data_IF_516751356272
#
_entry.id   IF_516751356272
#
_cell.length_a   1.000
_cell.length_b   1.000
_cell.length_c   1.000
_cell.angle_alpha   90.00
_cell.angle_beta   90.00
_cell.angle_gamma   90.00
#
_symmetry.space_group_name_H-M   'P 1'
#
loop_
_entity.id
_entity.type
_entity.pdbx_description
1 polymer ?
#
# COMPACT_ATOMS: atom_id res chain seq x y z
N UNK A 1 -55.66 -37.31 -24.03
CA UNK A 1 -56.35 -38.16 -23.09
C UNK A 1 -55.98 -37.55 -21.63
N UNK A 2 -56.58 -36.60 -21.38
CA UNK A 2 -56.51 -35.89 -20.04
C UNK A 2 -58.15 -36.32 -19.31
N UNK A 3 -58.09 -37.01 -17.75
CA UNK A 3 -59.58 -36.89 -16.98
C UNK A 3 -58.92 -36.16 -15.62
N UNK A 4 -59.28 -35.80 -15.02
CA UNK A 4 -59.71 -34.39 -13.96
C UNK A 4 -59.56 -34.29 -12.59
N UNK A 5 -59.50 -33.26 -12.29
CA UNK A 5 -59.22 -32.34 -10.88
C UNK A 5 -60.80 -32.87 -10.52
N UNK A 6 -61.12 -33.20 -9.27
CA UNK A 6 -62.16 -32.55 -8.33
C UNK A 6 -61.41 -31.83 -7.11
N UNK A 7 -62.16 -30.65 -6.75
CA UNK A 7 -61.85 -30.44 -5.65
C UNK A 7 -62.54 -30.65 -4.25
N UNK A 8 -62.43 -29.86 -3.04
CA UNK A 8 -63.02 -30.18 -1.54
C UNK A 8 -62.39 -29.45 -1.06
N UNK A 9 -63.30 -28.07 -0.26
CA UNK A 9 -63.42 -27.31 0.36
C UNK A 9 -62.83 -27.20 1.74
N UNK A 10 -62.31 -25.82 1.77
CA UNK A 10 -61.84 -24.95 3.24
C UNK A 10 -62.80 -25.73 4.34
N UNK A 11 -61.93 -25.60 5.77
CA UNK A 11 -62.03 -24.97 7.16
C UNK A 11 -60.52 -24.50 7.80
N UNK A 12 -60.69 -23.25 7.96
CA UNK A 12 -60.88 -22.85 8.55
C UNK A 12 -60.44 -22.53 10.17
N UNK A 13 -59.32 -21.95 11.15
CA UNK A 13 -59.21 -21.74 11.97
C UNK A 13 -58.28 -22.64 13.22
N UNK A 14 -56.62 -21.79 13.66
CA UNK A 14 -56.79 -21.00 15.09
C UNK A 14 -55.55 -20.48 15.38
N UNK A 15 -55.44 -19.11 15.54
CA UNK A 15 -54.79 -17.73 15.87
C UNK A 15 -54.30 -18.30 17.20
N UNK A 16 -52.79 -18.04 17.79
CA UNK A 16 -52.85 -17.30 18.69
C UNK A 16 -51.71 -17.77 19.31
N UNK A 17 -50.96 -16.27 19.97
CA UNK A 17 -49.58 -15.61 19.41
C UNK A 17 -48.36 -15.98 20.54
N UNK A 18 -47.16 -15.11 20.49
CA UNK A 18 -46.30 -14.91 21.50
C UNK A 18 -44.93 -15.76 21.80
N UNK A 19 -43.79 -15.93 21.56
CA UNK A 19 -42.45 -15.37 21.92
C UNK A 19 -41.02 -14.94 21.45
N UNK A 20 -41.30 -13.63 21.80
CA UNK A 20 -39.85 -13.13 21.57
C UNK A 20 -39.46 -13.62 22.51
N UNK A 21 -37.68 -14.08 22.70
CA UNK A 21 -36.58 -14.33 23.49
C UNK A 21 -35.45 -14.47 23.14
N UNK A 22 -34.56 -12.98 23.44
CA UNK A 22 -33.71 -12.54 23.42
C UNK A 22 -33.00 -13.73 24.05
N UNK A 23 -31.63 -14.02 23.17
CA UNK A 23 -30.71 -14.73 24.12
C UNK A 23 -29.25 -13.90 23.58
N UNK A 24 -28.93 -13.40 24.92
CA UNK A 24 -27.93 -12.51 25.29
C UNK A 24 -28.09 -12.33 26.86
N UNK A 25 -26.69 -12.51 27.39
CA UNK A 25 -26.65 -12.27 28.29
C UNK A 25 -26.94 -13.90 29.51
N UNK A 26 -25.62 -14.97 29.54
CA UNK A 26 -25.38 -15.87 30.48
C UNK A 26 -24.30 -15.88 30.80
N UNK A 27 -23.30 -14.74 30.71
CA UNK A 27 -21.92 -15.10 31.15
C UNK A 27 -21.45 -13.93 31.82
N UNK A 28 -22.25 -14.65 33.37
CA UNK A 28 -21.47 -14.08 34.92
C UNK A 28 -22.19 -14.24 35.85
N UNK A 29 -22.40 -15.36 36.79
CA UNK A 29 -22.71 -16.02 37.85
C UNK A 29 -22.47 -17.57 37.62
N UNK A 30 -21.45 -18.05 38.13
CA UNK A 30 -21.24 -19.62 38.74
C UNK A 30 -19.96 -19.92 38.85
N UNK A 31 -18.74 -19.35 39.91
CA UNK A 31 -18.03 -19.35 40.70
C UNK A 31 -18.14 -18.81 42.25
N UNK A 32 -18.58 -19.38 43.02
CA UNK A 32 -18.46 -18.58 44.38
C UNK A 32 -19.09 -19.74 45.23
N UNK A 33 -18.46 -21.01 45.31
CA UNK A 33 -18.56 -21.46 46.83
C UNK A 33 -17.68 -23.33 46.81
N UNK A 34 -16.69 -23.07 47.33
CA UNK A 34 -16.03 -24.26 47.91
C UNK A 34 -14.87 -25.61 47.38
N UNK A 35 -13.79 -24.87 47.88
CA UNK A 35 -12.74 -25.40 48.35
C UNK A 35 -12.40 -27.27 48.44
N UNK A 36 -10.93 -27.27 48.38
CA UNK A 36 -9.99 -28.45 48.56
C UNK A 36 -10.17 -29.51 47.61
N UNK A 37 -9.00 -29.51 46.55
CA UNK A 37 -8.25 -30.98 47.18
C UNK A 37 -6.66 -30.15 46.28
N UNK A 38 -5.58 -29.81 47.06
CA UNK A 38 -4.48 -29.50 46.80
C UNK A 38 -4.10 -30.11 45.60
N UNK A 39 -3.73 -29.88 44.35
CA UNK A 39 -3.10 -29.92 43.34
C UNK A 39 -2.56 -28.89 42.63
N UNK A 40 -0.95 -28.57 42.65
CA UNK A 40 -0.50 -27.79 42.97
C UNK A 40 -0.05 -27.16 40.74
N UNK A 41 -1.41 -26.86 40.59
CA UNK A 41 -1.15 -26.23 39.11
C UNK A 41 -0.15 -25.01 38.66
N UNK A 42 1.03 -25.26 38.93
CA UNK A 42 1.69 -23.80 38.82
C UNK A 42 1.48 -23.87 36.86
N UNK A 43 0.56 -22.81 37.16
CA UNK A 43 0.34 -21.99 35.46
C UNK A 43 2.05 -22.06 34.68
N UNK A 44 2.46 -22.46 33.67
CA UNK A 44 3.84 -22.04 33.20
C UNK A 44 3.55 -20.63 33.06
N UNK A 45 4.74 -20.37 33.74
CA UNK A 45 5.74 -19.51 33.74
C UNK A 45 5.64 -18.35 32.44
N UNK A 46 5.17 -17.37 32.58
CA UNK A 46 5.04 -15.81 31.26
C UNK A 46 6.76 -16.04 30.84
N UNK A 47 6.61 -16.24 29.26
CA UNK A 47 8.27 -15.95 29.13
C UNK A 47 8.66 -15.28 29.24
N UNK A 48 10.06 -15.12 29.73
CA UNK A 48 11.22 -14.73 30.42
C UNK A 48 11.26 -13.54 29.74
N UNK A 49 11.46 -12.54 30.88
CA UNK A 49 11.03 -10.94 30.01
C UNK A 49 12.34 -10.06 28.94
N UNK A 50 13.41 -10.90 28.01
CA UNK A 50 14.10 -11.09 27.75
C UNK A 50 14.54 -11.30 25.97
N UNK A 51 13.61 -11.44 25.10
CA UNK A 51 13.14 -11.77 23.91
C UNK A 51 12.20 -10.60 23.04
N UNK A 52 12.69 -9.23 22.66
CA UNK A 52 11.90 -8.58 21.83
C UNK A 52 10.39 -7.93 21.95
N UNK A 53 10.24 -6.54 22.42
CA UNK A 53 9.47 -6.03 22.12
C UNK A 53 9.04 -5.43 20.52
N UNK A 54 9.23 -6.32 19.43
CA UNK A 54 8.52 -6.25 18.04
C UNK A 54 7.05 -6.31 18.14
N UNK A 55 5.95 -5.48 17.58
CA UNK A 55 5.02 -5.65 17.67
C UNK A 55 4.71 -6.91 16.59
N UNK A 56 3.35 -7.47 17.06
CA UNK A 56 3.10 -9.13 16.46
C UNK A 56 3.35 -8.95 15.25
N UNK A 57 4.10 -8.80 14.54
CA UNK A 57 3.81 -9.18 12.75
C UNK A 57 2.62 -10.04 12.00
N UNK A 58 1.88 -10.20 10.95
CA UNK A 58 0.99 -10.70 10.41
C UNK A 58 1.61 -12.22 10.23
N UNK A 59 2.86 -12.35 10.07
CA UNK A 59 3.53 -14.04 9.72
C UNK A 59 3.19 -14.38 11.73
N UNK A 60 4.14 -13.69 12.12
CA UNK A 60 4.03 -14.35 13.72
C UNK A 60 2.28 -14.71 14.33
N UNK A 61 1.58 -13.78 13.92
CA UNK A 61 0.36 -13.91 14.48
C UNK A 61 -0.37 -15.52 13.98
N UNK A 62 -0.21 -15.62 12.40
CA UNK A 62 -0.47 -16.62 11.81
C UNK A 62 0.24 -18.03 12.32
N UNK A 63 1.37 -18.03 12.81
CA UNK A 63 2.00 -18.59 13.29
C UNK A 63 1.35 -19.32 14.33
N UNK A 64 1.33 -18.64 15.36
CA UNK A 64 0.56 -18.71 16.82
C UNK A 64 -0.64 -19.42 16.37
N UNK A 65 -2.24 -18.99 15.39
CA UNK A 65 -2.62 -19.53 14.93
C UNK A 65 -2.47 -20.75 14.86
N UNK A 66 -1.66 -20.93 13.68
CA UNK A 66 -1.34 -22.36 13.20
C UNK A 66 -0.44 -23.43 14.13
N UNK A 67 -0.33 -22.98 15.55
CA UNK A 67 0.61 -23.77 16.84
C UNK A 67 -0.71 -23.89 17.66
N UNK A 68 -1.51 -23.09 18.27
CA UNK A 68 -2.62 -23.03 18.89
C UNK A 68 -3.65 -24.40 18.44
N UNK A 69 -4.24 -24.30 17.28
CA UNK A 69 -4.58 -25.18 16.19
C UNK A 69 -4.11 -26.70 16.46
N UNK A 70 -2.66 -26.63 15.93
CA UNK A 70 -2.23 -27.78 16.50
C UNK A 70 -2.08 -28.56 17.44
N UNK A 71 -1.85 -27.98 18.74
CA UNK A 71 -2.01 -28.48 19.77
C UNK A 71 -3.13 -28.29 20.39
N UNK A 72 -4.54 -28.17 19.98
CA UNK A 72 -5.66 -28.69 19.99
C UNK A 72 -6.19 -30.26 19.19
N UNK A 73 -5.18 -30.05 18.39
CA UNK A 73 -5.69 -31.25 17.41
C UNK A 73 -4.90 -32.38 17.82
N UNK A 74 -3.06 -31.83 18.62
CA UNK A 74 -2.33 -32.81 19.14
C UNK A 74 -3.00 -33.60 20.42
N UNK A 75 -4.07 -33.42 21.08
CA UNK A 75 -4.43 -33.21 22.34
C UNK A 75 -4.76 -35.04 22.45
N UNK A 76 -4.17 -35.86 23.44
CA UNK A 76 -4.29 -37.12 23.09
C UNK A 76 -6.26 -37.89 23.08
N UNK A 77 -5.84 -38.56 22.78
CA UNK A 77 -7.53 -38.94 22.43
C UNK A 77 -7.64 -39.93 23.88
N UNK A 78 -9.02 -39.63 24.75
CA UNK A 78 -9.54 -40.43 25.54
C UNK A 78 -11.10 -40.72 25.17
N UNK A 79 -11.61 -42.22 25.91
CA UNK A 79 -12.91 -42.53 25.61
C UNK A 79 -13.45 -41.72 26.08
N UNK A 80 -15.01 -40.60 25.77
CA UNK A 80 -15.47 -40.81 26.62
C UNK A 80 -16.37 -41.27 28.07
N UNK A 81 -16.81 -40.91 29.81
CA UNK A 81 -16.66 -41.17 29.98
C UNK A 81 -18.35 -41.83 29.99
N UNK A 82 -19.36 -41.36 29.08
CA UNK A 82 -20.50 -41.97 28.44
C UNK A 82 -20.03 -43.09 27.66
N UNK A 83 -19.16 -43.13 27.30
CA UNK A 83 -18.74 -44.26 26.09
C UNK A 83 -18.53 -45.69 27.05
N UNK A 84 -17.38 -45.06 28.21
CA UNK A 84 -17.11 -46.32 29.14
C UNK A 84 -18.63 -46.55 29.84
N UNK A 85 -19.13 -46.22 30.36
CA UNK A 85 -20.68 -46.35 31.00
C UNK A 85 -21.06 -47.44 30.07
N UNK A 86 -21.30 -47.37 28.68
CA UNK A 86 -22.37 -47.71 27.65
C UNK A 86 -21.31 -49.81 27.50
N UNK A 87 -19.76 -49.26 27.37
CA UNK A 87 -19.04 -50.51 26.95
C UNK A 87 -19.06 -51.51 28.69
N UNK A 88 -19.39 -50.92 29.76
CA UNK A 88 -19.42 -51.42 30.59
C UNK A 88 -21.72 -52.59 30.97
N UNK A 89 -22.18 -51.63 30.47
CA UNK A 89 -23.27 -51.81 30.42
C UNK A 89 -23.58 -53.09 29.13
N UNK A 90 -22.80 -53.03 28.26
CA UNK A 90 -23.02 -54.30 27.30
C UNK A 90 -23.09 -55.66 27.46
N UNK A 91 -23.63 -56.44 26.66
CA UNK A 91 -23.16 -57.68 27.54
C UNK A 91 -22.16 -58.53 26.80
N UNK A 92 -20.89 -57.71 25.52
CA UNK A 92 -19.75 -58.37 25.62
C UNK A 92 -19.28 -57.51 25.59
N UNK A 93 -18.45 -56.87 26.55
CA UNK A 93 -17.48 -55.69 27.15
C UNK A 93 -16.31 -55.55 26.36
N UNK A 94 -16.01 -54.63 26.06
CA UNK A 94 -14.59 -54.92 25.24
C UNK A 94 -13.34 -54.51 26.56
N UNK A 95 -12.26 -55.27 26.74
CA UNK A 95 -11.02 -55.78 27.97
C UNK A 95 -10.57 -54.37 27.96
N UNK A 96 -10.43 -53.96 29.06
CA UNK A 96 -9.99 -52.09 29.26
C UNK A 96 -8.60 -52.27 28.82
N UNK A 97 -7.54 -53.60 29.35
CA UNK A 97 -5.85 -53.27 28.90
C UNK A 97 -5.97 -52.94 27.75
N UNK A 98 -6.39 -54.05 26.61
CA UNK A 98 -6.11 -54.08 25.22
C UNK A 98 -6.26 -52.65 24.84
N UNK A 99 -7.57 -51.79 25.29
CA UNK A 99 -7.85 -50.77 24.81
C UNK A 99 -7.25 -49.56 24.96
N UNK A 100 -7.31 -49.43 26.62
CA UNK A 100 -6.04 -48.70 26.77
C UNK A 100 -4.54 -48.44 26.19
N UNK A 101 -3.88 -50.04 26.35
CA UNK A 101 -2.59 -50.30 25.20
C UNK A 101 -2.68 -49.63 24.02
N UNK A 102 -3.80 -50.27 22.95
CA UNK A 102 -4.22 -49.55 22.05
C UNK A 102 -4.24 -47.73 21.83
N UNK A 103 -4.85 -47.42 22.70
CA UNK A 103 -5.32 -45.53 23.09
C UNK A 103 -3.24 -45.20 23.52
N UNK A 104 -3.10 -46.14 24.13
CA UNK A 104 -1.26 -45.34 24.07
C UNK A 104 -0.59 -45.56 22.99
N UNK A 105 -0.44 -46.71 22.07
CA UNK A 105 0.07 -46.38 20.76
C UNK A 105 -0.78 -45.41 19.94
N UNK A 106 -1.63 -45.20 19.78
CA UNK A 106 -2.00 -44.69 19.09
C UNK A 106 -2.07 -42.68 19.11
N UNK A 107 -1.85 -42.92 20.51
CA UNK A 107 -1.80 -41.26 20.95
C UNK A 107 -0.41 -41.00 21.29
N UNK A 108 0.48 -41.64 20.88
CA UNK A 108 2.15 -41.90 20.63
C UNK A 108 2.29 -41.69 19.19
N UNK A 109 1.70 -42.26 18.32
CA UNK A 109 1.56 -42.27 16.58
C UNK A 109 1.31 -40.91 16.47
N UNK A 110 0.20 -40.57 17.26
CA UNK A 110 -0.29 -39.42 16.76
C UNK A 110 0.56 -38.18 16.92
N UNK A 111 1.66 -38.27 18.60
CA UNK A 111 2.35 -37.25 19.28
C UNK A 111 3.63 -37.13 18.00
N UNK A 112 4.03 -38.74 17.05
CA UNK A 112 5.24 -38.68 16.64
C UNK A 112 4.79 -37.95 15.12
N UNK A 113 3.45 -38.15 14.44
CA UNK A 113 3.19 -37.46 13.61
C UNK A 113 3.15 -36.01 13.91
N UNK A 114 1.96 -35.38 14.68
CA UNK A 114 2.40 -33.58 15.09
C UNK A 114 3.85 -33.09 15.12
N UNK A 115 4.61 -34.09 15.46
CA UNK A 115 5.95 -33.35 15.58
C UNK A 115 7.42 -33.43 14.53
N UNK A 116 6.27 -34.41 13.57
CA UNK A 116 7.19 -34.65 11.87
C UNK A 116 6.48 -33.53 11.12
N UNK A 117 5.24 -33.48 11.29
CA UNK A 117 4.73 -32.55 10.02
C UNK A 117 4.64 -31.34 10.80
N UNK A 118 4.01 -30.73 11.77
CA UNK A 118 4.38 -29.46 12.25
C UNK A 118 5.45 -29.33 12.94
N UNK A 119 6.37 -29.23 12.55
CA UNK A 119 7.99 -28.68 12.69
C UNK A 119 7.78 -27.49 12.98
N UNK A 120 8.65 -26.59 14.24
CA UNK A 120 8.15 -24.98 14.03
C UNK A 120 9.32 -24.43 13.13
N UNK A 121 9.71 -24.56 12.00
CA UNK A 121 10.25 -24.24 10.83
C UNK A 121 9.26 -24.32 9.68
N UNK A 122 8.42 -25.66 9.86
CA UNK A 122 7.37 -25.57 8.46
C UNK A 122 6.61 -24.68 9.10
N UNK A 123 5.95 -24.75 10.27
CA UNK A 123 4.69 -24.06 10.64
C UNK A 123 5.36 -22.46 10.70
N UNK A 124 6.59 -22.05 10.39
CA UNK A 124 6.87 -20.31 10.44
C UNK A 124 6.57 -20.51 9.12
N UNK A 125 7.22 -21.52 7.76
CA UNK A 125 7.47 -21.33 6.42
C UNK A 125 5.71 -20.97 6.13
N UNK A 126 5.11 -22.39 6.16
CA UNK A 126 3.83 -22.19 5.93
C UNK A 126 3.27 -20.62 6.54
N UNK A 127 3.20 -20.09 7.59
CA UNK A 127 2.78 -18.68 8.07
C UNK A 127 2.94 -17.61 6.73
N UNK A 128 4.38 -17.71 6.58
CA UNK A 128 5.08 -16.64 5.88
C UNK A 128 4.39 -16.96 4.32
N UNK A 129 4.35 -18.25 3.63
CA UNK A 129 3.50 -18.58 2.75
C UNK A 129 2.25 -18.11 2.36
N UNK A 130 1.20 -18.08 3.46
CA UNK A 130 -0.27 -17.79 3.58
C UNK A 130 -0.10 -16.13 3.61
N UNK A 131 0.86 -15.43 4.31
CA UNK A 131 0.95 -13.91 4.40
C UNK A 131 1.30 -13.51 2.60
N UNK A 132 2.22 -14.14 2.57
CA UNK A 132 3.21 -13.91 0.83
C UNK A 132 1.61 -14.04 -0.21
N UNK A 133 0.71 -15.09 -0.03
CA UNK A 133 -0.49 -15.22 -0.85
C UNK A 133 -1.60 -14.05 -0.75
N UNK A 134 -1.69 -13.93 0.44
CA UNK A 134 -2.50 -12.85 1.02
C UNK A 134 -2.61 -10.93 0.06
N UNK A 135 -0.91 -11.05 0.67
CA UNK A 135 -0.29 -9.76 0.22
C UNK A 135 -0.71 -10.03 -1.66
N UNK A 136 -0.18 -10.73 -2.35
CA UNK A 136 -0.59 -11.05 -3.84
C UNK A 136 -1.47 -10.85 -4.38
N UNK A 137 -2.64 -11.23 -3.37
CA UNK A 137 -3.69 -11.28 -3.60
C UNK A 137 -5.08 -10.01 -3.60
N UNK A 138 -4.07 -9.31 -2.41
CA UNK A 138 -4.18 -7.54 -2.00
C UNK A 138 -3.73 -7.05 -3.39
N UNK A 139 -2.77 -6.76 -3.90
CA UNK A 139 -1.82 -6.64 -4.59
C UNK A 139 -2.62 -6.76 -6.28
N UNK A 140 -3.27 -7.78 -6.69
CA UNK A 140 -4.04 -8.13 -7.63
C UNK A 140 -4.99 -7.52 -7.80
N UNK A 141 -5.78 -7.40 -6.44
CA UNK A 141 -7.12 -6.32 -6.32
C UNK A 141 -7.17 -4.84 -6.54
N UNK A 142 -6.00 -4.66 -5.87
CA UNK A 142 -5.20 -3.39 -6.58
C UNK A 142 -4.79 -3.10 -8.28
N UNK A 143 -4.32 -3.72 -8.24
CA UNK A 143 -3.87 -3.94 -9.69
C UNK A 143 -5.46 -3.82 -10.17
N UNK A 144 -6.47 -3.96 -10.23
CA UNK A 144 -7.66 -3.99 -11.43
C UNK A 144 -7.83 -5.32 -11.74
N UNK A 145 -7.15 -6.11 -11.90
CA UNK A 145 -7.49 -7.46 -12.61
C UNK A 145 -8.81 -8.15 -12.28
N UNK A 146 -8.89 -7.84 -11.03
CA UNK A 146 -10.43 -8.57 -10.51
C UNK A 146 -11.34 -7.55 -9.93
N UNK A 147 -11.16 -6.33 -10.07
CA UNK A 147 -12.11 -5.40 -9.49
C UNK A 147 -13.60 -4.88 -9.57
N UNK A 148 -13.81 -6.25 -10.64
CA UNK A 148 -15.62 -6.05 -11.07
C UNK A 148 -16.32 -6.70 -10.58
N UNK A 149 -15.90 -7.59 -9.30
CA UNK A 149 -17.14 -8.80 -9.13
C UNK A 149 -17.77 -8.45 -7.61
N UNK A 150 -17.07 -7.73 -6.69
CA UNK A 150 -16.98 -7.47 -5.55
C UNK A 150 -16.05 -6.02 -5.02
N UNK A 151 -17.27 -4.72 -4.49
CA UNK A 151 -16.72 -3.38 -4.17
C UNK A 151 -15.94 -3.81 -2.94
N UNK A 152 -15.31 -4.89 -2.28
CA UNK A 152 -15.15 -5.35 -1.15
C UNK A 152 -13.34 -4.77 -1.07
N UNK A 153 -13.33 -3.33 0.00
CA UNK A 153 -11.43 -2.54 0.21
C UNK A 153 -10.95 -4.12 0.40
N UNK A 154 -9.95 -4.55 0.27
CA UNK A 154 -9.07 -5.56 0.45
C UNK A 154 -8.96 -5.46 2.09
N UNK A 155 -9.20 -6.72 2.61
CA UNK A 155 -9.32 -6.42 4.48
C UNK A 155 -7.97 -5.81 5.10
N UNK A 156 -6.73 -6.41 3.66
CA UNK A 156 -5.20 -6.05 4.43
C UNK A 156 -4.87 -4.75 3.74
N UNK A 157 -5.12 -3.59 2.94
CA UNK A 157 -5.23 -2.72 2.41
C UNK A 157 -4.21 -1.45 3.65
N UNK A 158 -2.85 -1.97 3.63
CA UNK A 158 -2.34 -1.42 4.81
C UNK A 158 -2.38 0.14 4.38
N UNK A 159 -3.08 1.17 4.78
CA UNK A 159 -3.20 2.30 5.00
C UNK A 159 -2.07 3.30 5.64
N UNK A 160 -1.46 2.56 6.86
CA UNK A 160 -0.29 2.72 7.41
C UNK A 160 1.55 1.92 7.11
N UNK A 161 1.44 1.90 6.18
CA UNK A 161 2.88 0.96 5.42
C UNK A 161 3.96 2.16 6.48
N UNK A 162 4.50 1.98 7.54
CA UNK A 162 4.93 2.91 8.30
C UNK A 162 6.63 2.58 7.88
N UNK A 163 7.07 2.00 7.13
CA UNK A 163 8.15 1.67 6.13
C UNK A 163 8.24 2.86 4.98
N UNK A 164 7.88 4.21 5.56
CA UNK A 164 8.94 5.66 4.60
C UNK A 164 9.32 5.12 3.25
N UNK A 165 9.39 4.07 3.03
CA UNK A 165 10.28 3.56 1.67
C UNK A 165 9.58 3.60 0.54
N UNK A 166 8.34 3.93 0.59
CA UNK A 166 7.39 4.32 -0.78
C UNK A 166 6.36 4.79 -0.20
N UNK A 167 6.32 6.12 0.21
CA UNK A 167 5.21 6.88 0.07
C UNK A 167 4.50 7.38 -1.00
N UNK A 168 4.95 6.91 -2.05
CA UNK A 168 3.95 6.57 -3.35
C UNK A 168 3.11 5.82 -3.57
N UNK A 169 3.54 4.91 -3.33
CA UNK A 169 2.53 3.77 -2.63
C UNK A 169 0.87 3.94 -1.35
N UNK A 170 1.89 5.06 -0.77
CA UNK A 170 0.48 5.52 0.42
C UNK A 170 -0.29 6.21 -0.26
N UNK A 171 -0.04 7.08 -1.54
CA UNK A 171 -0.85 7.92 -1.95
C UNK A 171 -2.10 7.47 -3.37
N UNK A 172 -1.36 6.02 -3.72
CA UNK A 172 -2.12 5.38 -4.49
C UNK A 172 -3.10 4.49 -4.08
N UNK A 173 -2.59 4.06 -2.65
CA UNK A 173 -4.06 3.02 -1.83
C UNK A 173 -4.84 4.28 -1.25
N UNK A 174 -4.72 5.06 -0.86
CA UNK A 174 -5.62 6.32 -0.07
C UNK A 174 -6.27 6.38 -1.58
N UNK A 175 -5.95 6.98 -3.10
CA UNK A 175 -6.29 7.22 -3.96
C UNK A 175 -7.52 6.11 -4.76
N UNK A 176 -7.13 4.90 -4.21
CA UNK A 176 -7.78 3.45 -4.44
C UNK A 176 -9.42 3.36 -3.71
N UNK A 177 -9.49 4.18 -2.77
CA UNK A 177 -10.70 4.17 -1.62
C UNK A 177 -11.70 4.92 -2.55
N UNK A 178 -12.74 3.79 -1.88
CA UNK A 178 -14.27 4.29 -2.66
C UNK A 178 -14.71 5.59 -1.83
N UNK A 179 -14.89 6.71 -3.03
CA UNK A 179 -15.93 8.02 -1.87
C UNK A 179 -16.61 7.68 -1.19
N UNK A 180 -17.51 6.54 -1.32
CA UNK A 180 -18.94 6.27 -0.66
C UNK A 180 -18.98 4.43 -0.45
N UNK A 181 -19.43 4.17 0.80
CA UNK A 181 -19.28 2.70 1.76
C UNK A 181 -19.64 1.76 0.31
N UNK A 182 -19.14 1.01 0.20
CA UNK A 182 -19.37 0.15 -1.29
C UNK A 182 -20.77 -0.77 -0.97
N UNK A 183 -21.35 -1.20 0.41
CA UNK A 183 -22.81 -1.98 0.53
C UNK A 183 -23.39 -1.39 0.61
N UNK A 184 -24.53 -0.95 -0.46
CA UNK A 184 -25.80 0.00 -0.59
C UNK A 184 -26.43 -1.19 0.68
N UNK A 185 -26.73 -1.81 1.21
CA UNK A 185 -27.61 -2.55 2.33
C UNK A 185 -27.15 -2.50 3.26
N UNK A 186 -25.85 -1.74 3.81
CA UNK A 186 -25.18 -1.77 4.63
C UNK A 186 -25.10 -0.03 5.15
N UNK A 187 -24.89 0.68 4.05
CA UNK A 187 -25.56 2.30 4.23
C UNK A 187 -26.90 2.10 4.84
N UNK A 188 -28.36 1.27 4.16
CA UNK A 188 -29.20 1.26 4.57
C UNK A 188 -29.52 0.90 6.38
N UNK A 189 -28.28 -0.04 7.11
CA UNK A 189 -28.34 -0.57 7.87
C UNK A 189 -27.76 0.60 9.26
N UNK A 190 -26.49 1.52 8.74
CA UNK A 190 -25.58 1.97 9.17
C UNK A 190 -25.41 3.17 8.75
N UNK A 191 -26.34 4.10 8.51
CA UNK A 191 -26.52 5.15 7.87
C UNK A 191 -25.59 6.36 8.52
N UNK A 192 -25.14 6.63 9.66
CA UNK A 192 -24.09 7.61 10.43
C UNK A 192 -22.55 7.40 10.10
N UNK A 193 -22.38 5.57 10.24
CA UNK A 193 -21.16 4.49 9.82
C UNK A 193 -20.85 4.98 8.74
N UNK A 194 -21.32 4.87 7.71
CA UNK A 194 -21.46 5.53 6.02
C UNK A 194 -21.20 7.03 5.85
N UNK A 195 -22.07 8.22 6.76
CA UNK A 195 -21.30 9.52 7.11
C UNK A 195 -19.82 9.47 7.55
N UNK A 196 -20.01 9.10 8.47
CA UNK A 196 -18.57 9.11 9.31
C UNK A 196 -17.35 8.55 8.00
N UNK A 197 -17.86 7.28 7.97
CA UNK A 197 -16.27 7.20 6.26
C UNK A 197 -16.45 8.15 5.17
N UNK A 198 -17.18 8.77 4.72
CA UNK A 198 -17.16 9.64 3.63
C UNK A 198 -16.94 10.98 4.33
N UNK A 199 -17.08 11.19 5.33
CA UNK A 199 -16.34 12.10 6.39
C UNK A 199 -14.97 11.97 6.07
N UNK A 200 -14.44 10.88 6.50
CA UNK A 200 -12.95 10.61 6.81
C UNK A 200 -12.40 10.35 5.94
N UNK A 201 -12.85 9.89 4.45
CA UNK A 201 -12.03 9.67 3.52
C UNK A 201 -12.02 10.98 2.28
N UNK A 202 -12.73 12.09 2.89
CA UNK A 202 -12.64 13.14 2.31
C UNK A 202 -11.18 14.34 3.17
N UNK A 203 -11.52 13.86 4.28
CA UNK A 203 -10.38 14.66 4.97
C UNK A 203 -9.21 14.10 4.80
N UNK A 204 -8.82 12.69 4.46
CA UNK A 204 -7.75 12.03 3.46
C UNK A 204 -7.09 12.14 2.63
N UNK A 205 -8.24 12.79 1.47
CA UNK A 205 -7.89 13.02 0.28
C UNK A 205 -7.00 14.42 0.39
N UNK A 206 -7.96 15.28 0.92
CA UNK A 206 -7.48 16.49 1.05
C UNK A 206 -5.93 16.78 1.99
N UNK A 207 -5.55 15.38 3.30
CA UNK A 207 -4.43 15.34 3.46
C UNK A 207 -3.10 14.72 2.49
N UNK A 208 -3.85 14.66 1.58
CA UNK A 208 -2.68 13.47 0.71
C UNK A 208 -2.71 14.71 -0.46
N UNK A 209 -3.33 15.58 -1.02
CA UNK A 209 -3.50 16.95 -1.65
C UNK A 209 -2.40 17.62 -0.82
N UNK A 210 -2.33 18.20 0.03
CA UNK A 210 -1.69 19.05 0.76
C UNK A 210 -0.26 18.80 1.16
N UNK A 211 -0.10 17.42 1.00
CA UNK A 211 1.12 16.60 1.12
C UNK A 211 1.77 16.55 -0.19
N UNK A 212 1.13 16.76 -1.52
CA UNK A 212 1.77 16.28 -2.42
C UNK A 212 2.19 17.98 -2.96
N UNK A 213 1.49 19.16 -2.39
CA UNK A 213 1.53 20.09 -2.76
C UNK A 213 2.81 20.29 -2.41
N UNK A 214 3.13 20.17 -0.79
CA UNK A 214 4.36 19.92 -0.46
C UNK A 214 5.71 19.49 -0.42
N UNK A 215 5.49 18.73 -1.27
CA UNK A 215 6.21 17.72 -2.16
C UNK A 215 6.83 18.50 -3.20
N UNK A 216 5.84 19.37 -4.14
CA UNK A 216 6.42 19.56 -5.30
C UNK A 216 6.68 20.83 -4.65
N UNK A 217 6.39 22.06 -3.60
CA UNK A 217 7.14 22.95 -2.89
C UNK A 217 8.71 22.23 -2.15
N UNK A 218 9.10 21.71 -1.77
CA UNK A 218 10.10 21.04 -1.93
C UNK A 218 11.08 20.25 -2.45
N UNK A 219 10.60 20.29 -3.57
CA UNK A 219 11.25 19.62 -4.90
C UNK A 219 11.68 21.31 -5.57
N UNK A 220 10.91 21.92 -5.84
CA UNK A 220 11.06 23.33 -6.39
C UNK A 220 12.33 24.19 -5.85
N UNK A 221 12.63 23.71 -4.41
CA UNK A 221 13.41 24.40 -3.35
C UNK A 221 14.64 23.69 -3.35
N UNK A 222 14.50 22.08 -3.97
CA UNK A 222 15.70 21.58 -3.62
C UNK A 222 16.42 21.70 -4.85
N UNK A 223 15.59 22.11 -6.46
CA UNK A 223 16.14 22.43 -7.42
C UNK A 223 16.87 23.39 -7.33
N UNK A 224 16.40 24.49 -6.98
CA UNK A 224 16.58 25.88 -6.77
C UNK A 224 18.29 25.45 -6.28
N UNK A 225 18.18 25.13 -5.21
CA UNK A 225 19.20 25.01 -4.12
C UNK A 225 20.46 24.45 -5.21
N UNK A 226 20.05 23.51 -5.72
CA UNK A 226 21.31 23.02 -6.88
C UNK A 226 21.70 23.71 -7.62
N UNK A 227 20.56 24.28 -7.99
CA UNK A 227 21.28 25.67 -9.31
C UNK A 227 21.95 26.70 -8.84
N UNK A 228 21.84 27.04 -7.15
CA UNK A 228 22.15 28.02 -6.78
C UNK A 228 24.10 27.53 -5.93
N UNK A 229 23.95 26.04 -5.70
CA UNK A 229 24.93 25.80 -5.04
C UNK A 229 26.15 25.95 -5.64
N UNK A 230 26.69 25.83 -7.10
CA UNK A 230 27.44 26.60 -8.01
C UNK A 230 27.94 27.76 -7.70
N UNK A 231 27.20 28.57 -7.13
CA UNK A 231 27.01 29.89 -7.20
C UNK A 231 27.69 30.62 -6.05
N UNK A 232 27.50 29.63 -4.92
CA UNK A 232 28.21 29.65 -3.55
C UNK A 232 29.49 29.85 -3.58
N UNK A 233 30.20 31.03 -3.64
CA UNK A 233 31.67 30.86 -3.29
C UNK A 233 32.19 30.62 -1.80
N UNK A 234 33.40 29.84 -1.57
CA UNK A 234 33.55 29.18 -0.25
C UNK A 234 33.29 29.99 0.78
N UNK A 235 33.45 30.88 1.29
CA UNK A 235 33.50 31.91 2.49
C UNK A 235 32.57 31.89 3.08
N UNK A 236 31.00 31.35 2.80
CA UNK A 236 30.38 31.02 3.55
C UNK A 236 29.27 32.32 3.68
N UNK A 237 29.60 33.33 2.80
CA UNK A 237 29.01 34.53 3.19
C UNK A 237 27.51 35.55 2.22
N UNK A 238 27.22 34.49 1.11
CA UNK A 238 26.25 34.68 0.34
C UNK A 238 26.82 35.94 -0.74
N UNK A 239 28.38 36.37 -0.52
CA UNK A 239 28.38 37.37 -1.80
C UNK A 239 28.28 36.51 -2.99
N UNK A 240 28.54 35.51 -3.20
CA UNK A 240 29.14 34.64 -4.75
C UNK A 240 27.65 34.83 -5.32
N UNK A 241 26.41 34.88 -4.81
CA UNK A 241 24.90 34.97 -5.54
C UNK A 241 24.72 36.11 -6.04
N UNK A 242 25.06 37.21 -5.26
CA UNK A 242 24.64 38.48 -5.77
C UNK A 242 25.34 39.27 -6.74
N UNK A 243 27.09 38.95 -6.87
CA UNK A 243 27.85 39.09 -7.94
C UNK A 243 27.56 38.55 -9.04
N UNK A 244 26.91 37.33 -9.06
CA UNK A 244 27.04 36.61 -10.39
C UNK A 244 25.27 37.25 -11.01
N UNK A 245 24.64 37.93 -10.50
CA UNK A 245 23.35 38.65 -10.95
C UNK A 245 23.62 39.47 -12.08
N UNK A 246 23.38 39.40 -13.43
CA UNK A 246 23.15 40.78 -14.44
C UNK A 246 22.32 42.08 -13.88
N UNK A 247 23.57 42.60 -13.42
CA UNK A 247 23.04 44.08 -12.89
C UNK A 247 23.51 44.95 -14.46
N UNK A 248 22.66 46.10 -14.15
CA UNK A 248 22.78 46.78 -15.29
C UNK A 248 23.86 47.81 -14.99
N UNK A 249 25.36 48.13 -16.04
CA UNK A 249 26.58 47.93 -16.07
C UNK A 249 27.05 46.73 -15.79
N UNK A 250 26.86 45.32 -15.76
CA UNK A 250 27.84 44.58 -14.83
C UNK A 250 29.07 44.07 -15.75
N UNK A 251 29.70 43.03 -15.67
CA UNK A 251 31.02 42.48 -15.97
C UNK A 251 30.35 41.93 -17.25
N UNK A 252 29.38 41.38 -17.40
CA UNK A 252 28.80 40.67 -18.78
C UNK A 252 28.72 41.59 -19.70
N UNK A 253 27.90 42.54 -19.16
CA UNK A 253 27.50 44.11 -20.02
C UNK A 253 28.62 44.32 -20.82
N UNK A 254 29.43 45.00 -20.30
CA UNK A 254 30.77 45.38 -20.23
C UNK A 254 31.89 44.40 -21.17
N UNK A 255 32.02 42.97 -21.11
CA UNK A 255 32.49 42.48 -22.10
C UNK A 255 31.48 41.68 -23.62
N UNK A 256 30.45 42.13 -23.43
CA UNK A 256 29.56 42.14 -24.55
C UNK A 256 29.48 43.62 -25.37
N UNK A 257 29.92 44.71 -24.55
CA UNK A 257 30.70 45.73 -25.16
C UNK A 257 31.80 45.64 -25.71
N UNK A 258 32.85 45.18 -25.29
CA UNK A 258 34.00 45.12 -25.84
C UNK A 258 33.68 43.96 -27.04
N UNK A 259 32.67 43.23 -26.76
CA UNK A 259 33.08 42.44 -27.92
C UNK A 259 32.43 42.75 -29.53
N UNK A 260 31.32 43.54 -28.78
CA UNK A 260 31.04 44.54 -29.91
C UNK A 260 31.91 45.10 -30.45
N UNK A 261 32.51 46.00 -29.95
CA UNK A 261 33.72 46.53 -30.65
C UNK A 261 34.70 45.71 -31.38
N UNK A 262 35.15 44.68 -30.78
CA UNK A 262 35.85 43.45 -31.29
C UNK A 262 35.33 43.49 -32.71
N UNK A 263 33.87 43.43 -32.99
CA UNK A 263 33.32 42.66 -34.27
C UNK A 263 33.10 43.65 -34.89
N UNK A 264 33.33 44.85 -34.66
CA UNK A 264 33.32 46.21 -35.46
C UNK A 264 34.23 46.71 -36.29
N UNK A 265 35.51 46.17 -35.36
CA UNK A 265 36.71 45.82 -35.81
C UNK A 265 37.19 44.79 -36.59
N UNK A 266 36.65 44.05 -36.24
CA UNK A 266 36.95 42.67 -37.11
C UNK A 266 36.06 42.46 -38.24
N UNK A 267 34.79 43.21 -38.34
CA UNK A 267 34.21 43.09 -39.58
C UNK A 267 34.98 44.52 -40.72
N UNK A 268 35.12 45.26 -40.00
CA UNK A 268 36.14 46.51 -40.68
C UNK A 268 37.29 45.85 -41.35
N UNK A 269 38.01 45.32 -40.57
CA UNK A 269 39.57 44.32 -41.23
C UNK A 269 39.36 43.94 -41.78
N UNK A 270 37.94 42.64 -41.78
CA UNK A 270 37.09 41.92 -42.81
C UNK A 270 37.12 42.28 -44.35
N UNK A 271 36.67 43.58 -44.31
CA UNK A 271 36.42 44.54 -45.42
C UNK A 271 37.49 45.09 -46.00
N UNK A 272 37.94 45.46 -45.32
CA UNK A 272 39.87 45.69 -45.48
C UNK A 272 40.74 44.32 -46.10
N UNK A 273 40.14 43.60 -45.92
CA UNK A 273 40.93 41.97 -46.80
C UNK A 273 40.39 42.40 -48.05
N UNK A 274 41.33 43.10 -48.80
CA UNK A 274 41.09 42.98 -50.58
C UNK A 274 40.16 41.20 -50.88
N UNK A 275 39.10 41.55 -51.51
CA UNK A 275 38.35 40.60 -51.89
C UNK A 275 38.97 40.53 -53.08
N UNK A 276 39.82 39.89 -54.00
CA UNK A 276 40.17 40.24 -54.89
C UNK A 276 39.16 40.52 -56.17
N UNK A 277 38.75 41.59 -56.46
CA UNK A 277 37.59 42.23 -57.44
C UNK A 277 37.65 43.65 -57.00
N UNK A 278 38.02 44.71 -58.07
CA UNK A 278 38.40 45.90 -57.69
C UNK A 278 36.88 46.25 -57.32
N UNK A 279 36.65 47.39 -56.52
CA UNK A 279 36.57 49.21 -57.05
C UNK A 279 36.31 49.88 -56.15
N UNK A 280 37.10 50.88 -55.86
CA UNK A 280 36.97 51.64 -54.82
C UNK A 280 35.67 52.87 -54.85
N UNK A 281 35.06 52.70 -53.77
CA UNK A 281 34.17 53.65 -53.42
C UNK A 281 34.21 53.83 -52.23
N UNK A 282 34.20 55.08 -51.80
CA UNK A 282 33.88 55.42 -50.11
C UNK A 282 32.22 56.12 -50.33
N UNK A 283 31.91 55.41 -49.25
CA UNK A 283 30.42 55.94 -48.95
C UNK A 283 29.61 55.42 -47.91
N UNK A 284 29.49 55.81 -46.88
CA UNK A 284 28.83 55.46 -45.65
C UNK A 284 27.70 54.39 -46.06
N UNK A 285 28.16 53.31 -45.42
CA UNK A 285 26.99 51.78 -45.66
C UNK A 285 26.85 51.59 -44.34
N UNK A 286 25.62 52.39 -43.97
CA UNK A 286 24.51 52.21 -42.58
C UNK A 286 24.05 50.85 -43.04
N UNK A 287 24.42 50.68 -42.29
CA UNK A 287 23.73 48.88 -42.05
C UNK A 287 22.41 48.73 -41.54
N UNK A 288 21.77 48.70 -42.81
CA UNK A 288 20.30 48.41 -42.52
C UNK A 288 19.90 46.64 -41.68
N UNK A 289 19.77 47.01 -40.36
CA UNK A 289 19.58 45.95 -39.29
C UNK A 289 18.27 45.30 -39.96
N UNK A 290 17.53 46.05 -40.20
CA UNK A 290 15.84 44.72 -40.89
C UNK A 290 16.31 44.10 -42.20
N UNK A 291 16.82 44.06 -43.24
CA UNK A 291 17.42 43.57 -44.10
C UNK A 291 18.15 42.29 -43.71
N UNK A 292 19.16 42.51 -42.57
CA UNK A 292 19.92 41.64 -42.27
C UNK A 292 18.97 40.26 -41.15
N UNK A 293 18.06 41.23 -40.33
CA UNK A 293 16.79 40.24 -39.82
C UNK A 293 15.86 39.62 -40.91
N UNK A 294 15.41 39.82 -41.59
CA UNK A 294 14.65 39.36 -42.92
C UNK A 294 15.16 38.48 -43.68
N UNK A 295 16.53 38.50 -43.65
CA UNK A 295 17.90 37.87 -44.14
C UNK A 295 18.11 36.25 -43.65
N UNK A 296 17.90 36.44 -42.48
CA UNK A 296 18.08 35.57 -41.05
C UNK A 296 16.89 35.14 -40.72
N UNK A 297 15.94 35.90 -41.12
CA UNK A 297 14.04 34.95 -40.49
C UNK A 297 13.96 33.61 -41.46
N UNK A 298 14.18 34.26 -43.10
CA UNK A 298 14.21 33.22 -43.97
C UNK A 298 14.92 31.93 -43.87
N UNK A 299 15.98 32.06 -43.50
CA UNK A 299 17.45 31.03 -43.63
C UNK A 299 16.73 30.22 -41.99
N UNK A 300 16.44 30.27 -41.18
CA UNK A 300 15.47 29.94 -40.07
C UNK A 300 14.23 28.75 -40.50
N UNK A 301 13.31 30.08 -41.14
CA UNK A 301 12.49 29.03 -41.81
C UNK A 301 12.23 28.47 -42.69
N UNK A 302 13.55 28.00 -43.54
CA UNK A 302 14.34 27.22 -44.16
C UNK A 302 14.25 26.20 -43.26
N UNK A 303 15.42 26.20 -42.82
CA UNK A 303 15.82 24.97 -41.56
C UNK A 303 14.75 24.53 -40.99
N UNK A 304 13.49 25.58 -40.63
CA UNK A 304 12.51 24.41 -39.48
C UNK A 304 11.49 23.64 -40.79
N UNK A 305 11.74 24.31 -42.09
CA UNK A 305 11.43 23.51 -43.40
C UNK A 305 11.90 22.17 -43.62
N UNK A 306 12.62 21.87 -43.45
CA UNK A 306 13.69 20.80 -44.11
C UNK A 306 13.29 19.26 -43.31
N UNK A 307 12.53 18.24 -44.18
CA UNK A 307 12.37 17.36 -43.58
C UNK A 307 13.41 16.41 -42.73
N UNK A 308 14.82 16.68 -43.22
CA UNK A 308 15.95 15.81 -43.16
C UNK A 308 15.74 16.15 -41.23
N UNK A 309 15.77 17.21 -41.08
CA UNK A 309 16.31 17.69 -39.65
C UNK A 309 15.24 17.68 -38.60
N UNK A 310 13.55 17.27 -39.18
CA UNK A 310 12.74 16.82 -38.33
C UNK A 310 11.69 16.21 -39.04
N UNK A 311 11.96 14.79 -38.48
CA UNK A 311 10.82 13.60 -39.86
C UNK A 311 9.94 13.53 -38.39
N UNK A 312 8.50 13.83 -39.39
CA UNK A 312 7.21 14.12 -39.18
C UNK A 312 7.51 12.30 -38.02
#
# INVERSE_FOLDING_TARGET
WTPPLRPLHAATVSKHPTSQNTTTLNFLQASRTADAHHNQYQPPSAPSETDTMAAPTIPSLKQYFITAQTTLLAQPLAPSPAWRAANLASDEPLPTRPLDDALVALNHTLQQHCRRVYAPQATRNVAEQIASAYARDAERRAAGEEADASGSIARELDLACADGISVAAEDRAIDALPESWPSGRDVDSYPMEAKRYAETVARLTQLCEQRKDLRQRVEKLRRLNATVEPLRTADGTGAGVQENLVTRNGPVEKELERMRFLLARVAGRVGELPDGTATGAHEDAEIDLDTLEAARKRNVDEFLADPRVFPS
#
